data_IF_077202502732
#
_entry.id   IF_077202502732
#
_cell.length_a   1.000
_cell.length_b   1.000
_cell.length_c   1.000
_cell.angle_alpha   90.00
_cell.angle_beta   90.00
_cell.angle_gamma   90.00
#
_symmetry.space_group_name_H-M   'P 1'
#
loop_
_entity.id
_entity.type
_entity.pdbx_description
1 polymer ?
#
# COMPACT_ATOMS: atom_id res chain seq x y z
N UNK A 1 -1.00 -3.83 -17.86
CA UNK A 1 -1.97 -3.65 -18.45
C UNK A 1 -1.45 -2.40 -19.51
N UNK A 2 -1.69 -2.21 -20.95
CA UNK A 2 -1.65 -1.46 -22.13
C UNK A 2 -2.26 0.16 -21.54
N UNK A 3 -1.11 0.80 -20.96
CA UNK A 3 -1.75 2.66 -21.65
C UNK A 3 -2.41 2.50 -22.75
N UNK A 4 -3.97 2.29 -22.64
CA UNK A 4 -4.45 3.31 -24.03
C UNK A 4 -5.03 3.92 -23.91
N UNK A 5 -4.46 5.01 -24.38
CA UNK A 5 -4.73 6.23 -25.45
C UNK A 5 -6.34 6.02 -25.66
N UNK A 6 -6.71 7.60 -25.54
CA UNK A 6 -8.33 8.18 -26.27
C UNK A 6 -9.26 8.26 -24.74
N UNK A 7 -8.67 8.07 -23.65
CA UNK A 7 -9.77 8.28 -22.29
C UNK A 7 -9.31 9.86 -22.16
N UNK A 8 -10.14 10.71 -21.72
CA UNK A 8 -10.29 12.09 -21.61
C UNK A 8 -9.06 12.57 -20.32
N UNK A 9 -8.75 11.76 -19.49
CA UNK A 9 -7.66 11.33 -18.25
C UNK A 9 -6.52 11.48 -18.61
N UNK A 10 -6.24 10.94 -20.25
CA UNK A 10 -5.05 10.36 -20.68
C UNK A 10 -4.70 8.65 -20.33
N UNK A 11 -3.58 8.70 -20.57
CA UNK A 11 -3.18 7.03 -20.50
C UNK A 11 -3.10 6.69 -18.87
N UNK A 12 -3.86 5.55 -18.34
CA UNK A 12 -3.66 4.94 -17.36
C UNK A 12 -3.69 3.56 -17.31
N UNK A 13 -3.48 2.85 -16.67
CA UNK A 13 -3.02 1.49 -16.85
C UNK A 13 -3.17 0.75 -15.49
N UNK A 14 -4.05 1.04 -14.60
CA UNK A 14 -4.83 0.47 -12.94
C UNK A 14 -5.06 -0.88 -12.77
N UNK A 15 -4.66 -1.18 -11.76
CA UNK A 15 -5.31 -2.54 -11.03
C UNK A 15 -6.20 -2.08 -10.52
N UNK A 16 -6.75 -2.62 -9.97
CA UNK A 16 -8.25 -2.65 -8.53
C UNK A 16 -7.71 -1.81 -7.33
N UNK A 17 -9.12 -0.93 -6.97
CA UNK A 17 -9.20 -0.23 -6.07
C UNK A 17 -9.93 -1.74 -4.70
N UNK A 18 -9.80 -1.88 -3.61
CA UNK A 18 -10.24 -3.09 -3.17
C UNK A 18 -10.42 -2.51 -1.56
N UNK A 19 -11.48 -2.60 -0.87
CA UNK A 19 -11.94 -2.64 0.22
C UNK A 19 -12.88 -3.50 0.51
N UNK A 20 -13.94 -3.73 1.71
CA UNK A 20 -15.06 -3.83 2.33
C UNK A 20 -14.95 -3.65 3.60
N UNK A 21 -15.80 -4.27 4.34
CA UNK A 21 -16.31 -4.34 5.74
C UNK A 21 -15.56 -5.22 6.16
N UNK A 22 -15.38 -6.41 5.75
CA UNK A 22 -14.76 -7.59 6.26
C UNK A 22 -14.32 -8.61 5.09
N UNK A 23 -13.12 -7.91 4.22
CA UNK A 23 -12.98 -8.57 3.13
C UNK A 23 -11.46 -9.64 2.90
N UNK A 24 -11.17 -10.95 2.13
CA UNK A 24 -10.36 -11.26 2.16
C UNK A 24 -10.12 -11.26 0.75
N UNK A 25 -8.46 -11.11 0.54
CA UNK A 25 -7.87 -11.17 -1.13
C UNK A 25 -6.63 -12.02 -0.75
N UNK A 26 -6.39 -13.06 -1.21
CA UNK A 26 -5.78 -13.92 -1.05
C UNK A 26 -5.53 -15.03 -2.41
N UNK A 27 -4.59 -14.98 -3.11
CA UNK A 27 -4.05 -16.07 -4.36
C UNK A 27 -4.12 -15.27 -5.14
N UNK A 28 -3.70 -14.36 -5.24
CA UNK A 28 -4.44 -13.59 -6.87
C UNK A 28 -2.83 -12.94 -7.47
N UNK A 29 -3.04 -12.82 -8.72
CA UNK A 29 -1.53 -12.58 -9.44
C UNK A 29 -2.35 -10.54 -10.03
N UNK A 30 -1.39 -9.61 -9.27
CA UNK A 30 -1.66 -8.48 -9.87
C UNK A 30 -0.32 -7.93 -10.59
N UNK A 31 -0.38 -7.94 -12.08
CA UNK A 31 0.98 -8.01 -12.82
C UNK A 31 0.52 -6.73 -13.98
N UNK A 32 1.51 -5.89 -14.24
CA UNK A 32 1.60 -4.89 -14.98
C UNK A 32 0.75 -4.02 -14.76
N UNK A 33 0.50 -3.45 -14.00
CA UNK A 33 -0.08 -2.51 -13.69
C UNK A 33 0.33 -1.25 -13.21
N UNK A 34 0.18 -0.13 -13.91
CA UNK A 34 1.06 1.22 -13.60
C UNK A 34 0.96 1.97 -11.96
N UNK A 35 -0.12 1.45 -11.52
CA UNK A 35 -0.65 1.99 -10.49
C UNK A 35 -1.62 0.93 -10.28
N UNK A 36 -1.96 0.99 -8.43
CA UNK A 36 -3.25 0.46 -7.99
C UNK A 36 -3.08 -1.23 -7.70
N UNK A 37 -2.35 -1.62 -6.99
CA UNK A 37 -1.50 -3.00 -7.33
C UNK A 37 -1.83 -3.14 -5.40
N UNK A 38 -2.78 -3.68 -5.04
CA UNK A 38 -4.04 -3.05 -5.02
C UNK A 38 -3.89 -1.53 -4.88
N UNK A 39 -4.82 -0.54 -4.81
CA UNK A 39 -5.16 0.66 -3.99
C UNK A 39 -5.98 0.25 -2.92
N UNK A 40 -5.64 0.50 -1.74
CA UNK A 40 -6.37 0.08 -0.33
C UNK A 40 -7.60 1.33 -0.81
N UNK A 41 -9.18 1.42 -0.48
CA UNK A 41 -10.05 2.49 -0.16
C UNK A 41 -11.25 2.30 -0.73
N UNK A 42 -12.21 3.20 -0.82
CA UNK A 42 -13.71 3.65 -1.36
C UNK A 42 -14.93 2.56 -0.08
N UNK A 43 -14.18 2.24 1.09
CA UNK A 43 -15.63 2.02 2.26
C UNK A 43 -15.15 2.67 3.81
N UNK A 44 -14.34 3.99 3.91
CA UNK A 44 -14.54 4.32 4.85
C UNK A 44 -15.40 4.99 4.88
N UNK A 45 -16.34 4.47 5.09
CA UNK A 45 -17.64 5.62 5.19
C UNK A 45 -17.42 6.18 6.72
N UNK A 46 -17.67 7.37 6.62
CA UNK A 46 -17.22 8.10 8.26
C UNK A 46 -18.89 7.72 8.67
N UNK A 47 -18.77 7.10 10.04
CA UNK A 47 -20.15 7.17 10.67
C UNK A 47 -20.37 8.29 10.61
N UNK A 48 -21.76 8.54 11.21
CA UNK A 48 -22.24 10.03 11.43
C UNK A 48 -21.66 10.38 13.00
N UNK A 49 -20.93 9.68 13.74
CA UNK A 49 -20.34 9.87 15.04
C UNK A 49 -18.80 9.90 14.61
N UNK A 50 -18.34 10.25 13.54
CA UNK A 50 -16.96 10.28 13.10
C UNK A 50 -15.82 9.48 13.54
N UNK A 51 -16.30 8.04 14.08
CA UNK A 51 -15.16 7.13 14.15
C UNK A 51 -15.13 6.57 12.81
N UNK A 52 -14.09 5.83 13.01
CA UNK A 52 -13.60 4.73 11.77
C UNK A 52 -14.16 3.46 11.89
N UNK A 53 -15.37 3.21 11.23
CA UNK A 53 -15.07 1.65 11.08
C UNK A 53 -14.37 1.25 9.88
N UNK A 54 -13.49 1.20 10.33
CA UNK A 54 -12.37 1.23 9.25
C UNK A 54 -13.07 0.05 8.21
N UNK A 55 -12.90 -0.91 7.13
CA UNK A 55 -12.60 -1.84 6.60
C UNK A 55 -11.54 -2.47 6.76
N UNK A 56 -12.26 -3.71 7.38
CA UNK A 56 -10.99 -4.71 7.15
C UNK A 56 -11.01 -5.58 6.68
N UNK A 57 -9.85 -5.23 6.13
CA UNK A 57 -9.20 -6.51 4.67
C UNK A 57 -7.71 -7.11 5.27
N UNK A 58 -7.96 -8.31 5.13
CA UNK A 58 -7.12 -9.08 4.85
C UNK A 58 -6.32 -9.49 3.39
N UNK A 59 -5.25 -8.79 3.27
CA UNK A 59 -4.51 -9.07 2.14
C UNK A 59 -3.44 -9.90 2.26
N UNK A 60 -3.21 -11.05 1.91
CA UNK A 60 -2.18 -12.27 1.86
C UNK A 60 -1.50 -13.12 0.53
N UNK A 61 -0.35 -13.81 1.32
CA UNK A 61 -0.37 -14.96 -0.37
C UNK A 61 -0.73 -14.41 -1.67
N UNK A 62 -0.60 -13.16 -2.32
CA UNK A 62 -0.78 -12.13 -3.46
C UNK A 62 0.69 -12.33 -3.91
N UNK A 63 0.79 -12.07 -5.42
CA UNK A 63 1.93 -12.30 -5.85
C UNK A 63 1.25 -10.59 -6.57
N UNK A 64 2.37 -9.88 -6.50
CA UNK A 64 2.14 -8.62 -7.17
C UNK A 64 4.03 -7.80 -8.12
N UNK A 65 3.66 -8.27 -9.76
CA UNK A 65 4.44 -8.35 -10.28
C UNK A 65 4.30 -6.99 -11.47
N UNK A 66 5.92 -6.48 -11.63
CA UNK A 66 6.28 -5.73 -12.34
C UNK A 66 5.20 -4.28 -12.74
N UNK A 67 4.97 -3.70 -11.03
CA UNK A 67 4.15 -2.41 -11.15
C UNK A 67 4.61 -1.32 -11.76
N UNK A 68 4.37 -0.32 -12.06
CA UNK A 68 5.24 0.82 -12.83
C UNK A 68 5.06 1.93 -11.29
N UNK A 69 4.53 3.06 -11.14
CA UNK A 69 4.37 3.76 -10.29
C UNK A 69 4.43 3.68 -9.01
N UNK A 70 3.06 2.63 -8.68
CA UNK A 70 2.86 2.10 -7.44
C UNK A 70 2.66 0.58 -7.03
N UNK A 71 3.30 0.12 -6.06
CA UNK A 71 1.99 -1.50 -5.95
C UNK A 71 1.64 -1.08 -5.12
N UNK A 72 0.84 -1.42 -3.76
CA UNK A 72 -0.02 -1.40 -2.61
C UNK A 72 0.13 -0.39 -2.32
N UNK A 73 -0.60 0.67 -1.82
CA UNK A 73 -1.26 2.22 -1.26
C UNK A 73 -2.31 2.50 -1.16
N UNK A 74 -2.75 3.97 -0.36
CA UNK A 74 -4.00 4.01 0.26
C UNK A 74 -4.24 3.66 1.82
N UNK A 75 -4.99 3.03 1.90
CA UNK A 75 -5.54 2.26 3.46
C UNK A 75 -6.10 3.23 4.17
N UNK A 76 -6.79 4.79 4.04
CA UNK A 76 -6.95 5.66 4.84
C UNK A 76 -8.34 4.97 5.81
N UNK A 77 -7.60 4.98 6.95
CA UNK A 77 -8.60 5.00 7.88
C UNK A 77 -8.89 3.22 8.12
N UNK A 78 -8.19 2.56 7.47
CA UNK A 78 -8.65 1.25 7.28
C UNK A 78 -7.93 0.21 8.04
N UNK A 79 -8.37 -1.08 8.45
CA UNK A 79 -7.71 -1.68 9.79
C UNK A 79 -6.81 -3.21 8.31
N UNK A 80 -5.98 -3.02 7.90
CA UNK A 80 -5.04 -3.83 7.00
C UNK A 80 -4.52 -5.15 7.40
N UNK A 81 -4.21 -6.53 7.22
CA UNK A 81 -3.24 -7.24 7.07
C UNK A 81 -2.92 -7.45 5.77
N UNK A 82 -1.76 -7.28 5.71
CA UNK A 82 -0.59 -7.62 4.15
C UNK A 82 0.24 -8.28 5.01
N UNK A 83 0.13 -9.82 4.42
CA UNK A 83 1.01 -10.65 4.56
C UNK A 83 1.00 -11.44 3.86
N UNK A 84 2.82 -12.04 4.02
CA UNK A 84 3.21 -12.94 2.86
C UNK A 84 2.81 -13.00 1.80
N UNK A 85 2.71 -11.71 1.14
CA UNK A 85 2.77 -11.25 0.03
C UNK A 85 4.34 -11.37 -0.96
N UNK A 86 4.06 -11.89 -2.31
CA UNK A 86 5.36 -11.76 -2.96
C UNK A 86 5.75 -10.39 -3.91
N UNK A 87 6.51 -9.43 -3.69
CA UNK A 87 6.60 -8.51 -4.77
C UNK A 87 7.73 -8.43 -5.16
N UNK A 88 7.26 -8.75 -6.91
CA UNK A 88 8.47 -8.67 -8.01
C UNK A 88 8.53 -7.01 -8.47
N UNK A 89 9.62 -6.54 -8.35
CA UNK A 89 9.69 -5.42 -9.04
C UNK A 89 10.20 -5.98 -10.69
N UNK A 90 9.56 -5.28 -11.80
CA UNK A 90 10.05 -5.67 -12.87
C UNK A 90 10.41 -4.58 -13.90
N UNK A 91 10.73 -5.02 -15.50
CA UNK A 91 11.29 -3.60 -15.84
C UNK A 91 10.22 -2.45 -16.03
N UNK A 92 9.21 -2.24 -15.65
CA UNK A 92 8.18 -1.38 -15.70
C UNK A 92 8.79 -0.46 -14.36
N UNK A 93 8.71 -0.92 -13.56
CA UNK A 93 8.69 -0.73 -12.39
C UNK A 93 10.32 0.65 -12.00
N UNK A 94 9.32 1.69 -12.17
CA UNK A 94 10.22 2.99 -11.45
C UNK A 94 11.34 2.65 -10.68
N UNK A 95 12.56 2.92 -10.77
CA UNK A 95 13.73 3.20 -10.01
C UNK A 95 13.57 3.51 -8.77
N UNK A 96 14.61 3.62 -8.05
CA UNK A 96 14.86 3.97 -6.33
C UNK A 96 13.93 3.45 -5.37
N UNK A 97 13.60 3.95 -3.95
CA UNK A 97 12.82 3.33 -3.10
C UNK A 97 11.78 2.69 -3.51
N UNK A 98 11.02 3.11 -4.28
CA UNK A 98 9.95 2.23 -4.72
C UNK A 98 10.03 0.58 -5.34
N UNK A 99 10.76 0.83 -5.88
CA UNK A 99 11.40 -0.88 -5.81
C UNK A 99 10.82 -1.89 -4.58
N UNK A 100 10.96 -1.03 -3.92
CA UNK A 100 11.24 -1.93 -2.15
C UNK A 100 9.59 -1.94 -1.47
N UNK A 101 8.77 -0.74 -2.47
CA UNK A 101 7.47 -0.24 -1.66
C UNK A 101 6.03 -1.89 -1.67
N UNK A 102 6.04 -2.25 -0.19
CA UNK A 102 5.08 -3.07 0.09
C UNK A 102 3.77 -2.29 0.37
N UNK A 103 3.95 -1.54 1.06
CA UNK A 103 2.82 -0.50 0.89
C UNK A 103 2.59 1.28 1.34
N UNK A 104 2.34 2.15 0.71
CA UNK A 104 2.34 3.36 0.88
C UNK A 104 1.10 3.65 1.80
N UNK A 105 1.41 4.11 2.66
CA UNK A 105 0.04 4.29 3.77
C UNK A 105 -0.32 5.70 2.94
N UNK A 106 -1.74 6.01 2.70
CA UNK A 106 -2.50 7.45 3.27
C UNK A 106 -2.91 7.87 4.21
N UNK A 107 -3.70 9.22 4.50
CA UNK A 107 -4.23 9.64 5.19
C UNK A 107 -5.22 10.28 5.09
N UNK A 108 -6.33 10.14 5.97
CA UNK A 108 -7.69 11.11 5.42
C UNK A 108 -7.44 12.83 6.27
N UNK A 109 -7.04 13.63 5.81
CA UNK A 109 -7.24 14.88 6.53
C UNK A 109 -8.56 15.12 7.31
N UNK A 110 -8.67 15.73 8.45
CA UNK A 110 -9.15 15.86 9.21
C UNK A 110 -9.77 17.69 8.96
N UNK A 111 -11.08 18.37 9.52
CA UNK A 111 -11.05 19.60 9.11
C UNK A 111 -10.62 20.39 10.21
N UNK A 112 -9.98 20.03 11.08
CA UNK A 112 -8.64 21.09 11.69
C UNK A 112 -7.46 20.50 11.63
N UNK A 113 -7.14 20.37 9.77
CA UNK A 113 -5.44 20.27 9.69
C UNK A 113 -4.51 18.46 10.26
N UNK A 114 -4.98 18.21 11.45
CA UNK A 114 -4.49 16.81 11.38
C UNK A 114 -4.75 15.71 10.30
N UNK A 115 -4.61 14.48 10.58
CA UNK A 115 -4.23 13.42 9.82
C UNK A 115 -4.79 12.19 10.89
N UNK A 116 -6.22 11.55 9.84
CA UNK A 116 -6.47 10.59 10.72
C UNK A 116 -6.55 9.27 9.59
N UNK A 117 -5.11 7.94 10.53
CA UNK A 117 -4.50 7.02 10.26
C UNK A 117 -5.24 5.77 10.01
N UNK A 118 -5.17 4.53 9.54
CA UNK A 118 -5.52 3.32 9.48
C UNK A 118 -4.71 2.71 10.60
N UNK A 119 -4.83 1.39 11.08
CA UNK A 119 -4.10 0.65 11.63
C UNK A 119 -3.77 -0.49 10.58
N UNK A 120 -2.40 -1.11 10.17
CA UNK A 120 -2.03 -1.97 9.72
C UNK A 120 -1.04 -3.53 10.58
N UNK A 121 -1.61 -4.13 9.98
CA UNK A 121 -0.17 -5.69 10.19
C UNK A 121 0.50 -5.93 9.34
N UNK A 122 1.94 -5.87 9.14
CA UNK A 122 2.41 -6.15 8.32
C UNK A 122 3.61 -6.90 8.53
N UNK A 123 3.61 -8.27 8.22
CA UNK A 123 4.22 -9.08 8.40
C UNK A 123 4.55 -10.28 6.92
N UNK A 124 6.33 -10.60 6.96
CA UNK A 124 6.69 -11.72 6.05
C UNK A 124 6.10 -11.46 4.53
N UNK A 125 6.35 -10.20 4.27
CA UNK A 125 6.35 -10.21 2.86
C UNK A 125 7.99 -10.18 1.88
N UNK A 126 7.70 -10.96 1.39
CA UNK A 126 8.91 -11.40 0.36
C UNK A 126 9.12 -9.84 -0.85
N UNK A 127 9.93 -8.83 -0.94
CA UNK A 127 10.34 -8.13 -1.99
C UNK A 127 11.60 -8.89 -2.84
N UNK A 128 11.27 -9.25 -3.86
CA UNK A 128 12.67 -9.58 -5.10
C UNK A 128 12.73 -8.99 -6.11
N UNK A 129 13.58 -8.28 -5.97
CA UNK A 129 14.36 -7.51 -7.52
C UNK A 129 15.64 -8.43 -7.77
N UNK A 130 15.84 -9.43 -7.05
CA UNK A 130 17.18 -9.83 -7.63
C UNK A 130 18.36 -9.33 -6.79
N UNK A 131 19.70 -9.64 -6.85
CA UNK A 131 20.82 -9.67 -6.36
C UNK A 131 21.14 -8.25 -6.06
N UNK A 132 21.39 -7.45 -6.93
CA UNK A 132 21.56 -6.08 -7.26
C UNK A 132 20.44 -5.05 -6.34
N UNK A 133 19.38 -5.47 -6.36
CA UNK A 133 18.29 -4.31 -6.12
C UNK A 133 18.18 -4.58 -4.74
N UNK A 134 19.05 -3.61 -3.89
CA UNK A 134 19.18 -3.43 -2.50
C UNK A 134 18.02 -2.56 -1.62
N UNK A 135 17.26 -2.43 -2.67
CA UNK A 135 16.12 -1.44 -1.99
C UNK A 135 14.99 -2.55 -1.86
N UNK A 136 14.72 -3.69 -2.98
CA UNK A 136 14.19 -4.66 -2.29
C UNK A 136 14.87 -5.49 -1.18
N UNK A 137 15.95 -6.01 -1.43
CA UNK A 137 16.71 -6.56 -0.03
C UNK A 137 16.25 -6.06 0.70
N UNK A 138 15.93 -4.51 1.39
CA UNK A 138 15.98 -4.20 2.41
C UNK A 138 14.58 -3.97 2.86
N UNK A 139 13.70 -4.25 2.10
CA UNK A 139 12.43 -3.98 1.81
C UNK A 139 11.75 -5.75 2.75
N UNK A 140 12.47 -6.44 2.20
CA UNK A 140 12.14 -7.91 2.71
C UNK A 140 12.80 -8.51 3.99
N UNK A 141 13.86 -7.64 4.56
CA UNK A 141 14.99 -7.99 5.79
C UNK A 141 13.79 -6.90 7.12
N UNK A 142 13.55 -5.76 6.35
CA UNK A 142 12.29 -5.32 7.39
C UNK A 142 11.11 -4.25 6.54
N UNK A 143 10.32 -5.23 6.59
CA UNK A 143 8.91 -4.76 5.90
C UNK A 143 8.33 -3.40 6.44
N UNK A 144 8.62 -3.29 7.37
CA UNK A 144 7.91 -1.52 8.33
C UNK A 144 8.70 -0.45 7.65
N UNK A 145 10.07 -0.77 7.85
CA UNK A 145 11.19 0.66 8.23
C UNK A 145 11.43 0.76 6.26
N UNK A 146 11.40 -0.48 5.30
CA UNK A 146 12.01 0.01 4.14
C UNK A 146 10.82 -0.40 3.23
N UNK A 147 10.36 -0.74 3.26
CA UNK A 147 8.48 -1.23 2.69
C UNK A 147 7.45 -0.39 2.94
N UNK A 148 7.40 0.26 3.88
CA UNK A 148 5.96 0.80 4.43
C UNK A 148 7.16 2.54 5.09
N UNK A 149 7.90 2.56 6.25
CA UNK A 149 7.80 3.70 6.84
C UNK A 149 8.73 5.02 5.28
N UNK A 150 9.52 4.50 4.39
CA UNK A 150 10.29 4.62 3.65
C UNK A 150 9.47 5.34 2.81
N UNK A 151 8.30 4.65 2.26
CA UNK A 151 7.23 4.72 1.24
C UNK A 151 6.52 6.24 1.63
N UNK A 152 6.23 6.45 2.90
CA UNK A 152 5.45 7.63 3.03
C UNK A 152 5.98 8.71 2.06
N UNK A 153 4.50 9.14 1.36
CA UNK A 153 4.64 10.48 0.47
C UNK A 153 5.49 12.14 1.32
N UNK A 154 5.77 12.69 0.32
CA UNK A 154 6.89 13.52 0.95
C UNK A 154 6.35 14.58 2.17
N UNK A 155 4.68 15.22 1.89
CA UNK A 155 3.73 15.37 2.54
C UNK A 155 3.75 14.77 4.05
N UNK A 156 3.48 13.42 3.88
CA UNK A 156 3.52 12.61 5.24
C UNK A 156 4.76 12.62 5.96
N UNK A 157 5.64 12.64 5.53
CA UNK A 157 6.58 12.35 6.31
C UNK A 157 7.54 13.54 6.67
N UNK A 158 6.80 14.86 6.74
CA UNK A 158 6.73 16.12 7.31
C UNK A 158 6.13 16.14 8.75
N UNK A 159 5.18 15.08 8.69
CA UNK A 159 4.08 15.02 9.71
C UNK A 159 4.03 14.12 10.73
N UNK A 160 4.78 12.90 10.18
CA UNK A 160 4.73 11.82 10.99
C UNK A 160 5.92 11.68 11.87
N UNK A 161 5.23 11.07 12.88
CA UNK A 161 6.20 11.12 14.25
C UNK A 161 6.69 9.89 14.57
N UNK A 162 7.01 9.35 15.79
CA UNK A 162 7.22 7.76 16.16
C UNK A 162 5.82 8.06 16.64
N UNK A 163 5.25 8.34 17.20
CA UNK A 163 3.89 8.45 18.01
C UNK A 163 2.73 7.77 16.98
N UNK A 164 3.18 8.20 15.65
CA UNK A 164 2.46 8.55 14.61
C UNK A 164 2.14 6.70 13.74
N UNK A 165 3.92 6.33 13.66
CA UNK A 165 4.27 5.06 13.45
C UNK A 165 4.08 3.90 14.61
N UNK A 166 3.94 4.12 15.77
CA UNK A 166 3.28 3.52 16.80
C UNK A 166 1.78 3.59 17.14
N UNK A 167 0.70 4.22 16.37
CA UNK A 167 -0.47 4.24 16.78
C UNK A 167 -1.27 3.46 15.64
N UNK A 168 -0.10 3.38 14.08
CA UNK A 168 -0.78 2.88 12.93
C UNK A 168 -0.52 1.06 12.83
N UNK A 169 0.66 1.10 13.88
CA UNK A 169 1.55 -0.64 13.57
C UNK A 169 0.49 -1.57 14.99
N UNK A 170 -0.18 -2.25 14.35
CA UNK A 170 -0.69 -3.57 15.08
C UNK A 170 0.34 -4.64 14.92
N UNK A 171 0.71 -5.67 16.35
CA UNK A 171 1.74 -6.41 16.32
C UNK A 171 0.88 -7.74 16.23
N UNK A 172 -0.01 -7.66 16.14
CA UNK A 172 -1.12 -9.04 15.65
C UNK A 172 -1.93 -8.85 14.68
N UNK A 173 -2.28 -9.80 14.14
CA UNK A 173 -3.51 -9.11 13.19
C UNK A 173 -4.59 -9.22 13.44
#
# INVERSE_FOLDING_TARGET
>A
SLRLGGHTKGPHGYGGIWGGEHSSYHHNLLAHHDSRNPRFGLGAKVRKNGECDGDYVDFRNNVIYNWGMNSSYGGERMNINIVNNYYKPGPATVTGSKRGRIFAIDATENRNGGYLWGKYYIDGNVVDGGADDKNSQKATANNWEYGVYNQFSNNYKKVVTQKTKDSIRLDKP
#
